data_IF_582309836542
#
_entry.id   IF_582309836542
#
_cell.length_a   1.000
_cell.length_b   1.000
_cell.length_c   1.000
_cell.angle_alpha   90.00
_cell.angle_beta   90.00
_cell.angle_gamma   90.00
#
_symmetry.space_group_name_H-M   'P 1'
#
loop_
_entity.id
_entity.type
_entity.pdbx_description
1 polymer ?
#
# COMPACT_ATOMS: atom_id res chain seq x y z
N UNK A 1 1.06 -26.26 -22.92
CA UNK A 1 2.13 -25.19 -22.27
C UNK A 1 1.69 -23.61 -21.30
N UNK A 2 1.95 -24.35 -20.09
CA UNK A 2 1.55 -22.98 -18.83
C UNK A 2 2.32 -21.61 -19.35
N UNK A 3 1.92 -20.99 -19.79
CA UNK A 3 1.96 -19.30 -19.77
C UNK A 3 2.17 -19.00 -18.71
N UNK A 4 3.37 -18.91 -17.96
CA UNK A 4 4.04 -18.84 -16.76
C UNK A 4 4.00 -17.16 -17.21
N UNK A 5 2.64 -16.30 -16.79
CA UNK A 5 2.97 -15.13 -16.94
C UNK A 5 3.58 -14.68 -15.86
N UNK A 6 5.17 -14.24 -16.28
CA UNK A 6 6.30 -13.30 -15.33
C UNK A 6 5.55 -12.43 -14.20
N UNK A 7 5.48 -12.36 -13.22
CA UNK A 7 4.96 -11.11 -12.67
C UNK A 7 5.69 -10.38 -12.87
N UNK A 8 4.95 -9.27 -14.09
CA UNK A 8 5.35 -7.77 -14.65
C UNK A 8 6.11 -7.03 -13.65
N UNK A 9 7.31 -6.80 -12.97
CA UNK A 9 7.46 -5.84 -11.24
C UNK A 9 8.00 -4.78 -12.55
N UNK A 10 7.55 -3.76 -11.27
CA UNK A 10 9.03 -2.02 -12.19
C UNK A 10 10.42 -2.89 -12.14
N UNK A 11 10.99 -1.64 -13.18
CA UNK A 11 12.14 -2.62 -13.58
C UNK A 11 13.49 -1.96 -12.34
N UNK A 12 14.13 -2.35 -12.08
CA UNK A 12 14.91 -2.23 -11.07
C UNK A 12 15.90 -1.13 -10.95
N UNK A 13 16.11 -0.42 -12.17
CA UNK A 13 16.64 0.84 -12.35
C UNK A 13 15.87 1.74 -11.97
N UNK A 14 14.35 1.77 -12.23
CA UNK A 14 13.13 2.69 -11.92
C UNK A 14 13.44 2.75 -10.26
N UNK A 15 13.54 1.12 -9.48
CA UNK A 15 12.89 1.04 -8.13
C UNK A 15 14.49 1.91 -7.65
N UNK A 16 15.34 1.74 -8.02
CA UNK A 16 16.87 2.34 -7.28
C UNK A 16 16.70 3.40 -7.66
N UNK A 17 16.28 4.21 -8.51
CA UNK A 17 16.69 5.38 -8.80
C UNK A 17 15.46 6.14 -8.03
N UNK A 18 14.22 5.62 -7.59
CA UNK A 18 13.33 6.12 -6.62
C UNK A 18 14.02 6.11 -5.33
N UNK A 19 14.46 4.76 -4.62
CA UNK A 19 14.87 4.94 -3.71
C UNK A 19 15.73 5.30 -2.81
N UNK A 20 16.92 5.72 -4.68
CA UNK A 20 18.23 7.02 -3.92
C UNK A 20 17.60 8.01 -4.21
N UNK A 21 16.54 8.77 -4.40
CA UNK A 21 16.15 10.34 -4.38
C UNK A 21 15.25 9.84 -2.95
N UNK A 22 14.85 8.55 -2.41
CA UNK A 22 13.82 9.12 -1.37
C UNK A 22 15.09 8.96 0.09
N UNK A 23 15.89 8.52 -0.10
CA UNK A 23 17.07 8.80 1.12
C UNK A 23 17.82 10.02 1.52
N UNK A 24 17.83 11.09 0.45
CA UNK A 24 18.44 12.27 0.25
C UNK A 24 17.37 13.15 1.09
N UNK A 25 16.52 12.62 1.33
CA UNK A 25 15.29 13.70 1.97
C UNK A 25 14.04 14.72 1.00
N UNK A 26 14.57 13.46 -0.19
CA UNK A 26 14.39 14.84 -1.21
C UNK A 26 12.60 15.15 -1.39
N UNK A 27 12.18 16.68 -2.04
CA UNK A 27 11.08 16.97 -2.16
C UNK A 27 10.22 15.91 -3.70
N UNK A 28 9.03 16.05 -3.29
CA UNK A 28 8.17 15.38 -4.57
C UNK A 28 8.36 15.24 -5.94
N UNK A 29 9.15 16.85 -6.21
CA UNK A 29 9.28 17.55 -7.26
C UNK A 29 10.22 16.51 -8.20
N UNK A 30 11.66 15.71 -7.03
CA UNK A 30 12.60 15.13 -7.48
C UNK A 30 12.01 13.82 -8.22
N UNK A 31 11.09 13.71 -7.10
CA UNK A 31 10.61 11.96 -7.54
C UNK A 31 9.99 12.15 -8.60
N UNK A 32 9.26 12.99 -8.82
CA UNK A 32 8.28 13.31 -10.08
C UNK A 32 9.00 13.50 -11.51
N UNK A 33 10.60 14.30 -11.38
CA UNK A 33 11.45 14.48 -12.60
C UNK A 33 11.94 12.90 -12.99
N UNK A 34 12.52 12.11 -11.93
CA UNK A 34 12.60 10.59 -11.66
C UNK A 34 11.82 10.04 -12.87
N UNK A 35 10.52 10.03 -12.32
CA UNK A 35 9.32 9.52 -12.51
C UNK A 35 9.15 9.65 -14.17
N UNK A 36 9.52 11.00 -14.58
CA UNK A 36 9.25 11.49 -16.90
C UNK A 36 10.44 10.45 -17.27
N UNK A 37 11.86 10.46 -16.53
CA UNK A 37 12.89 9.08 -17.35
C UNK A 37 12.27 8.02 -17.70
N UNK A 38 11.35 7.62 -16.62
CA UNK A 38 11.06 6.43 -16.88
C UNK A 38 9.20 5.94 -17.63
N UNK A 39 9.17 6.89 -18.56
CA UNK A 39 7.64 6.80 -19.29
C UNK A 39 6.99 5.09 -19.55
N UNK A 40 8.45 4.13 -19.89
CA UNK A 40 7.62 2.87 -19.43
C UNK A 40 7.34 1.98 -18.96
N UNK A 41 7.73 2.39 -17.56
CA UNK A 41 7.45 1.69 -16.07
C UNK A 41 6.35 2.49 -15.70
N UNK A 42 6.33 3.63 -15.79
CA UNK A 42 4.96 4.96 -15.74
C UNK A 42 3.42 4.16 -16.00
N UNK A 43 3.54 3.72 -17.37
CA UNK A 43 2.91 3.08 -18.27
C UNK A 43 2.25 1.74 -17.59
N UNK A 44 3.37 0.85 -17.29
CA UNK A 44 3.15 -0.31 -16.28
C UNK A 44 2.07 0.12 -15.15
N UNK A 45 3.16 0.72 -13.62
CA UNK A 45 2.71 1.37 -12.84
C UNK A 45 1.07 1.85 -13.21
N UNK A 46 0.51 2.45 -14.28
CA UNK A 46 -0.65 3.11 -14.58
C UNK A 46 -1.63 1.52 -15.36
N UNK A 47 -1.34 1.04 -15.88
CA UNK A 47 -2.20 -0.29 -16.30
C UNK A 47 -2.33 -1.56 -15.37
N UNK A 48 -1.22 -1.21 -14.51
CA UNK A 48 -1.01 -2.68 -13.73
C UNK A 48 -0.73 -2.50 -12.09
N UNK A 49 -2.16 -2.66 -11.90
CA UNK A 49 -2.42 -2.87 -10.35
C UNK A 49 -1.39 -3.23 -9.25
N UNK A 50 -0.82 -4.07 -9.51
CA UNK A 50 0.36 -4.88 -8.46
C UNK A 50 1.71 -4.03 -8.61
N UNK A 51 1.93 -3.00 -9.50
CA UNK A 51 2.70 -2.40 -9.96
C UNK A 51 2.76 -1.15 -8.88
N UNK A 52 1.67 -0.87 -9.12
CA UNK A 52 1.48 0.38 -8.71
C UNK A 52 1.08 0.65 -7.07
N UNK A 53 0.81 -0.65 -6.41
CA UNK A 53 0.75 -0.51 -5.14
C UNK A 53 2.14 -0.95 -4.63
N UNK A 54 2.49 -1.86 -5.11
CA UNK A 54 4.68 -1.56 -5.16
C UNK A 54 5.21 -0.26 -5.07
N UNK A 55 4.53 0.87 -6.00
CA UNK A 55 5.34 2.03 -5.96
C UNK A 55 4.91 2.48 -4.52
N UNK A 56 3.94 2.81 -4.33
CA UNK A 56 2.97 3.49 -3.23
C UNK A 56 3.24 2.98 -2.00
N UNK A 57 3.50 1.57 -1.90
CA UNK A 57 4.18 0.77 -0.67
C UNK A 57 5.32 1.53 -0.55
N UNK A 58 7.01 1.37 -1.58
CA UNK A 58 7.86 2.08 -1.28
C UNK A 58 7.61 3.48 -0.94
N UNK A 59 6.91 4.52 -1.46
CA UNK A 59 6.44 6.16 -1.17
C UNK A 59 6.12 5.79 0.69
N UNK A 60 5.22 4.66 1.27
CA UNK A 60 5.28 4.78 2.61
C UNK A 60 6.19 4.16 3.27
N UNK A 61 7.11 3.30 2.68
CA UNK A 61 8.75 2.60 3.22
C UNK A 61 9.24 4.16 4.00
N UNK A 62 9.00 5.07 3.05
CA UNK A 62 9.93 6.26 3.13
C UNK A 62 10.24 6.75 3.75
N UNK A 63 9.03 7.01 4.62
CA UNK A 63 8.09 7.48 5.76
C UNK A 63 8.41 6.69 6.99
N UNK A 64 8.98 5.56 7.09
CA UNK A 64 9.59 4.75 7.91
C UNK A 64 11.07 4.97 8.81
N UNK A 65 11.40 5.28 9.58
CA UNK A 65 12.72 5.51 10.00
C UNK A 65 12.61 4.44 11.77
N UNK A 66 14.04 3.76 11.53
CA UNK A 66 14.33 2.51 12.23
C UNK A 66 15.70 3.33 13.22
N UNK A 67 15.47 3.24 14.52
CA UNK A 67 16.58 3.94 15.20
C UNK A 67 16.94 2.32 16.03
N UNK A 68 18.35 2.18 16.35
CA UNK A 68 18.54 1.41 17.23
C UNK A 68 18.81 1.95 18.53
N UNK A 69 18.21 1.27 19.69
CA UNK A 69 18.10 1.78 20.82
C UNK A 69 19.50 1.31 22.14
N UNK A 70 19.98 1.71 22.79
CA UNK A 70 21.64 1.29 23.77
C UNK A 70 21.58 -0.30 23.72
N UNK A 71 20.38 -0.75 23.95
CA UNK A 71 19.87 -2.28 24.14
C UNK A 71 19.84 -2.94 22.97
N UNK A 72 20.29 -2.55 21.97
CA UNK A 72 19.98 -3.34 20.54
C UNK A 72 18.21 -4.12 20.16
N UNK A 73 17.90 -3.27 20.82
CA UNK A 73 16.35 -3.25 20.53
C UNK A 73 16.12 -2.03 19.32
N UNK A 74 15.73 -2.44 18.47
CA UNK A 74 15.16 -1.76 16.59
C UNK A 74 13.85 -0.80 17.27
N UNK A 75 13.58 -0.07 17.64
CA UNK A 75 12.69 1.13 17.23
C UNK A 75 12.19 1.46 15.92
N UNK A 76 11.25 1.09 15.40
CA UNK A 76 10.39 1.45 14.20
C UNK A 76 9.42 2.38 14.13
N UNK A 77 9.41 3.73 13.69
CA UNK A 77 8.40 4.64 13.48
C UNK A 77 8.23 5.34 12.28
N UNK A 78 6.81 5.84 12.35
CA UNK A 78 6.43 6.54 11.07
C UNK A 78 6.88 7.62 11.34
N UNK A 79 7.46 8.53 10.75
CA UNK A 79 7.59 9.77 10.38
C UNK A 79 6.08 10.56 10.01
N UNK A 80 5.57 11.26 10.33
CA UNK A 80 3.92 11.49 10.15
C UNK A 80 3.97 12.70 9.04
N UNK A 81 4.73 13.55 9.45
CA UNK A 81 5.26 14.71 8.54
C UNK A 81 5.56 14.30 6.88
N UNK A 82 6.32 13.39 6.58
CA UNK A 82 7.00 12.62 5.61
C UNK A 82 6.25 11.66 5.13
N UNK A 83 5.02 11.31 6.34
CA UNK A 83 4.02 10.36 5.27
C UNK A 83 3.25 11.15 4.79
N UNK A 84 2.26 12.13 5.50
CA UNK A 84 1.86 13.28 4.34
C UNK A 84 2.39 13.97 3.65
N UNK A 85 3.45 13.89 3.34
CA UNK A 85 4.43 14.81 1.91
C UNK A 85 4.48 13.42 0.75
N UNK A 86 4.34 12.63 1.13
CA UNK A 86 4.33 11.55 0.45
C UNK A 86 2.98 10.69 0.02
N UNK A 87 1.71 11.44 0.43
CA UNK A 87 0.54 10.49 0.39
C UNK A 87 -0.15 11.69 -0.80
N UNK A 88 0.52 13.09 -0.01
CA UNK A 88 0.06 13.97 -1.47
C UNK A 88 1.06 13.52 -2.84
N UNK A 89 2.13 12.82 -2.87
CA UNK A 89 2.27 12.70 -4.44
C UNK A 89 1.35 10.92 -4.51
N UNK A 90 1.05 10.17 -3.83
CA UNK A 90 0.41 8.88 -4.26
C UNK A 90 -0.77 9.64 -4.30
N UNK A 91 -1.48 10.49 -4.19
CA UNK A 91 -2.88 10.56 -5.30
C UNK A 91 -2.51 10.80 -6.36
N UNK A 92 -1.62 11.23 -6.95
CA UNK A 92 -1.50 10.98 -8.31
C UNK A 92 -1.73 9.81 -9.15
N UNK A 93 -1.59 9.06 -8.20
CA UNK A 93 -1.67 7.17 -8.55
C UNK A 93 -2.54 6.53 -8.23
N UNK A 94 -3.35 7.27 -7.73
CA UNK A 94 -4.31 6.25 -6.70
C UNK A 94 -5.67 5.47 -7.57
N UNK A 95 -5.50 4.30 -7.44
CA UNK A 95 -6.33 3.19 -7.91
C UNK A 95 -7.71 3.73 -7.88
N UNK A 96 -9.06 3.84 -9.14
CA UNK A 96 -9.81 4.10 -9.14
C UNK A 96 -11.01 2.96 -9.10
N UNK A 97 -10.58 1.61 -8.97
CA UNK A 97 -11.81 0.96 -8.55
C UNK A 97 -12.07 0.03 -7.21
N UNK A 98 -12.50 -0.61 -6.81
CA UNK A 98 -13.31 -1.08 -5.24
C UNK A 98 -12.09 -1.87 -5.00
N UNK A 99 -11.76 -2.66 -5.51
CA UNK A 99 -10.94 -4.26 -5.42
C UNK A 99 -9.65 -3.47 -5.41
N UNK A 100 -9.05 -3.36 -6.33
CA UNK A 100 -7.64 -2.91 -6.11
C UNK A 100 -7.06 -1.66 -5.01
N UNK A 101 -7.94 -0.83 -4.58
CA UNK A 101 -8.05 -0.33 -3.68
C UNK A 101 -8.18 -0.80 -2.22
N UNK A 102 -9.14 -1.98 -2.03
CA UNK A 102 -8.95 -2.65 -0.78
C UNK A 102 -7.83 -3.82 -1.18
N UNK A 103 -7.57 -4.37 -1.98
CA UNK A 103 -6.06 -4.53 -2.41
C UNK A 103 -4.87 -3.54 -1.49
N UNK A 104 -4.44 -2.58 -2.10
CA UNK A 104 -4.05 -1.92 -1.62
C UNK A 104 -4.11 -1.40 0.44
N UNK A 105 -5.06 -1.57 0.83
CA UNK A 105 -5.42 -1.54 2.29
C UNK A 105 -4.99 -2.82 2.90
N UNK A 106 -5.44 -3.69 2.48
CA UNK A 106 -5.19 -4.97 2.90
C UNK A 106 -3.30 -5.07 2.96
N UNK A 107 -2.48 -5.41 1.78
CA UNK A 107 -1.02 -4.60 1.52
C UNK A 107 -0.44 -3.85 2.53
N UNK A 108 -1.11 -2.33 2.74
CA UNK A 108 -0.58 -1.75 3.45
C UNK A 108 -0.75 -2.46 5.12
N UNK A 109 -1.73 -2.77 5.46
CA UNK A 109 -1.39 -3.16 6.98
C UNK A 109 -0.63 -4.17 6.96
N UNK A 110 -0.39 -5.51 6.34
CA UNK A 110 -0.07 -6.40 6.29
C UNK A 110 1.87 -6.09 6.38
N UNK A 111 2.54 -4.90 5.29
CA UNK A 111 3.48 -4.11 5.06
C UNK A 111 3.76 -3.61 7.08
N UNK A 112 2.81 -3.07 7.38
CA UNK A 112 3.15 -2.57 8.36
C UNK A 112 3.59 -3.20 9.40
N UNK A 113 2.51 -4.41 9.68
CA UNK A 113 2.11 -5.77 10.95
C UNK A 113 3.60 -6.45 10.66
N UNK A 114 4.32 -6.65 9.53
CA UNK A 114 5.28 -7.34 9.40
C UNK A 114 6.59 -6.31 9.68
N UNK A 115 6.74 -4.82 9.99
CA UNK A 115 7.31 -4.12 10.36
C UNK A 115 7.24 -4.08 11.85
N UNK A 116 6.41 -4.87 12.99
CA UNK A 116 6.30 -5.62 13.79
C UNK A 116 5.42 -4.18 14.31
N UNK A 117 4.67 -3.47 13.44
CA UNK A 117 4.09 -1.72 14.37
C UNK A 117 3.15 -2.33 14.86
N UNK A 118 2.51 -1.80 15.80
CA UNK A 118 1.47 -2.41 16.58
C UNK A 118 0.42 -1.48 16.62
N UNK A 119 -1.10 -2.14 16.44
CA UNK A 119 -2.29 -1.74 16.42
C UNK A 119 -2.44 -0.33 16.09
N UNK A 120 -2.02 0.19 16.97
CA UNK A 120 -2.33 1.94 17.28
C UNK A 120 -1.76 3.06 16.44
N UNK A 121 -0.38 2.24 16.08
CA UNK A 121 0.85 2.89 14.66
C UNK A 121 -0.30 2.54 13.17
N UNK A 122 -0.54 1.59 13.02
CA UNK A 122 -1.14 1.15 11.29
C UNK A 122 -2.64 2.14 11.95
N UNK A 123 -3.38 2.05 12.72
CA UNK A 123 -4.57 2.94 12.52
C UNK A 123 -4.32 4.18 12.58
N UNK A 124 -2.94 5.03 13.07
CA UNK A 124 -2.33 6.24 12.88
C UNK A 124 -2.53 6.39 11.04
N UNK A 125 -1.05 5.74 10.78
CA UNK A 125 -1.09 5.68 9.47
C UNK A 125 -2.10 5.53 8.05
N UNK A 126 -3.13 3.98 8.81
CA UNK A 126 -4.59 4.49 7.96
C UNK A 126 -5.36 6.03 8.22
N UNK A 127 -5.51 6.38 9.15
CA UNK A 127 -5.86 7.33 9.55
C UNK A 127 -5.08 9.33 8.76
N UNK A 128 -3.76 8.80 8.54
CA UNK A 128 -2.81 9.86 7.50
C UNK A 128 -3.36 9.65 5.86
N UNK A 129 -3.09 8.09 5.70
CA UNK A 129 -3.66 7.94 4.25
C UNK A 129 -5.20 8.15 3.60
N UNK A 130 -5.93 8.05 4.69
CA UNK A 130 -7.43 8.20 4.67
C UNK A 130 -7.94 9.78 4.99
N UNK A 131 -7.31 10.65 5.60
CA UNK A 131 -7.19 12.76 5.61
C UNK A 131 -6.83 12.74 4.33
N UNK A 132 -5.60 12.62 3.74
CA UNK A 132 -5.20 12.49 2.02
C UNK A 132 -5.09 12.11 1.43
N UNK A 133 -6.56 11.36 1.27
CA UNK A 133 -7.61 11.10 0.75
C UNK A 133 -6.89 9.54 -0.34
N UNK A 134 -5.80 9.01 -0.17
CA UNK A 134 -5.11 8.20 -0.84
C UNK A 134 -6.04 6.83 -0.60
N UNK A 135 -6.42 6.60 0.78
CA UNK A 135 -7.71 5.49 1.28
C UNK A 135 -8.90 6.52 1.03
N UNK A 136 -9.81 6.18 0.26
CA UNK A 136 -10.88 6.77 0.44
C UNK A 136 -11.82 5.99 1.84
N UNK A 137 -12.79 6.67 2.34
CA UNK A 137 -13.33 6.48 3.49
C UNK A 137 -14.64 4.65 3.57
N UNK A 138 -14.97 5.27 2.28
CA UNK A 138 -15.73 3.39 2.26
C UNK A 138 -14.61 2.37 2.13
N UNK A 139 -12.94 2.47 2.21
CA UNK A 139 -12.19 1.57 1.88
C UNK A 139 -11.59 1.21 3.10
N UNK A 140 -11.30 2.63 3.91
CA UNK A 140 -11.02 2.68 5.36
C UNK A 140 -11.89 1.97 6.69
N UNK A 141 -13.03 1.96 6.26
CA UNK A 141 -13.98 1.31 6.90
C UNK A 141 -14.15 -0.05 7.01
N UNK A 142 -13.48 -0.48 5.90
CA UNK A 142 -13.12 -2.10 6.23
C UNK A 142 -12.11 -2.36 7.43
N UNK A 143 -11.18 -1.76 7.66
CA UNK A 143 -10.01 -1.93 8.48
C UNK A 143 -11.11 -1.61 9.83
N UNK A 144 -11.62 -0.34 10.09
CA UNK A 144 -12.97 0.01 11.22
C UNK A 144 -13.60 -0.94 11.41
N UNK A 145 -14.51 -1.64 10.55
CA UNK A 145 -14.78 -2.37 10.85
C UNK A 145 -14.93 -3.86 11.21
N UNK A 146 -13.47 -4.37 10.44
CA UNK A 146 -13.12 -5.77 11.28
C UNK A 146 -12.91 -5.75 12.55
N UNK A 147 -13.09 -5.41 13.54
CA UNK A 147 -13.49 -5.10 15.10
C UNK A 147 -14.10 -6.20 14.99
N UNK A 148 -14.03 -7.21 16.39
CA UNK A 148 -14.91 -7.76 17.39
C UNK A 148 -16.15 -6.94 17.69
N UNK A 149 -17.69 -7.72 17.11
CA UNK A 149 -18.71 -7.67 17.66
C UNK A 149 -19.33 -6.62 18.70
N UNK A 150 -18.04 -7.05 20.03
CA UNK A 150 -18.22 -6.46 21.25
C UNK A 150 -17.15 -5.12 21.12
N UNK A 151 -17.13 -4.34 20.36
CA UNK A 151 -16.36 -3.49 19.77
C UNK A 151 -14.89 -3.82 20.30
N UNK A 152 -14.77 -4.53 20.92
CA UNK A 152 -12.80 -5.01 21.67
C UNK A 152 -12.32 -4.62 20.26
N UNK A 153 -10.44 -4.67 20.47
CA UNK A 153 -9.49 -4.52 19.10
C UNK A 153 -9.43 -6.10 19.19
N UNK A 154 -9.76 -6.65 17.87
CA UNK A 154 -9.22 -7.64 17.33
C UNK A 154 -7.86 -7.14 16.61
N UNK A 155 -7.07 -8.64 17.38
CA UNK A 155 -5.36 -8.15 16.56
C UNK A 155 -5.35 -7.89 15.35
N UNK A 156 -4.35 -7.57 14.62
CA UNK A 156 -4.15 -7.41 13.51
C UNK A 156 -4.24 -8.00 12.67
N UNK A 157 -3.80 -9.62 12.76
CA UNK A 157 -4.04 -10.95 12.06
C UNK A 157 -5.58 -11.37 11.70
N UNK A 158 -6.52 -11.18 12.95
CA UNK A 158 -8.00 -11.11 13.09
C UNK A 158 -8.49 -10.04 12.07
N UNK A 159 -8.51 -9.02 11.78
CA UNK A 159 -8.37 -7.86 11.39
C UNK A 159 -8.65 -8.41 9.88
N UNK A 160 -7.28 -8.21 9.61
CA UNK A 160 -6.31 -8.88 8.42
C UNK A 160 -6.90 -10.00 7.69
N UNK A 161 -7.79 -10.46 8.27
CA UNK A 161 -8.33 -11.80 7.48
C UNK A 161 -9.94 -11.65 7.62
N UNK A 162 -10.41 -10.85 8.05
CA UNK A 162 -12.04 -10.43 7.71
C UNK A 162 -11.63 -9.63 6.40
N UNK A 163 -11.07 -8.21 6.57
CA UNK A 163 -10.72 -7.63 4.65
C UNK A 163 -10.28 -8.58 3.76
N UNK A 164 -9.74 -9.62 3.86
CA UNK A 164 -8.94 -10.58 2.86
C UNK A 164 -10.47 -11.51 2.47
N UNK A 165 -11.22 -11.84 3.15
CA UNK A 165 -12.36 -12.51 2.89
C UNK A 165 -13.34 -11.32 2.19
N UNK A 166 -13.18 -10.16 2.42
CA UNK A 166 -14.42 -8.86 1.68
C UNK A 166 -13.73 -8.71 0.41
N UNK A 167 -12.20 -8.75 0.28
CA UNK A 167 -11.78 -8.65 -1.00
C UNK A 167 -11.89 -9.68 -1.72
N UNK A 168 -12.03 -10.77 -1.49
CA UNK A 168 -11.97 -12.24 -2.07
C UNK A 168 -13.51 -12.51 -2.71
N UNK A 169 -14.61 -11.74 -1.77
CA UNK A 169 -16.28 -11.79 -1.78
C UNK A 169 -15.93 -11.19 -3.02
N UNK A 170 -15.25 -9.69 -2.83
CA UNK A 170 -15.44 -8.61 -3.91
C UNK A 170 -14.82 -8.87 -5.51
N UNK A 171 -13.71 -9.60 -5.34
CA UNK A 171 -13.23 -10.03 -6.57
C UNK A 171 -13.76 -11.43 -7.12
N UNK A 172 -14.58 -12.11 -6.74
CA UNK A 172 -15.97 -13.13 -7.16
C UNK A 172 -16.70 -12.42 -7.80
N UNK A 173 -17.44 -11.36 -7.03
CA UNK A 173 -18.07 -10.59 -7.82
C UNK A 173 -18.05 -10.12 -8.91
N UNK A 174 -16.85 -9.27 -9.13
CA UNK A 174 -16.48 -8.74 -10.36
C UNK A 174 -16.10 -9.49 -11.45
N UNK A 175 -14.87 -10.65 -10.96
CA UNK A 175 -14.69 -11.75 -12.00
C UNK A 175 -15.65 -12.95 -12.25
N UNK A 176 -16.81 -12.56 -12.18
CA UNK A 176 -17.96 -13.23 -12.33
C UNK A 176 -18.31 -12.81 -13.67
N UNK A 177 -17.31 -12.29 -14.47
CA UNK A 177 -18.05 -11.71 -16.03
C UNK A 177 -17.20 -13.00 -17.14
N UNK A 178 -17.50 -14.24 -16.92
CA UNK A 178 -18.35 -15.21 -18.46
C UNK A 178 -18.47 -16.26 -17.75
N UNK A 179 -20.07 -16.48 -18.04
CA UNK A 179 -20.67 -17.95 -17.94
C UNK A 179 -19.98 -18.98 -18.67
N UNK A 180 -19.36 -18.47 -19.30
CA UNK A 180 -18.65 -19.69 -20.26
C UNK A 180 -16.72 -19.73 -20.18
N UNK A 181 -16.67 -19.39 -18.94
CA UNK A 181 -15.26 -19.66 -18.44
C UNK A 181 -15.37 -20.40 -17.33
N UNK A 182 -16.00 -21.77 -17.65
CA UNK A 182 -15.59 -22.82 -16.37
C UNK A 182 -14.63 -23.38 -16.05
N UNK A 183 -13.73 -23.48 -15.17
CA UNK A 183 -13.04 -24.26 -14.73
C UNK A 183 -12.20 -25.53 -15.21
#
# INVERSE_FOLDING_TARGET
MINRRKSMNLSRIFCCAINESLEDGDSNQDIERIMEHFSMDLNLCFTNSSCNIQFLLMLIANSIKSFRNADNSQLVLINEEILHNRAKLMQKFIMQDDIHLLEFLVKVIDFLHKLQFSLSEIDKAINILNFEEVIPLYIRNHWTFARKPDGQPSNVEDRLNVIYQCLRFKSLIFCYTDPNDCF
#
